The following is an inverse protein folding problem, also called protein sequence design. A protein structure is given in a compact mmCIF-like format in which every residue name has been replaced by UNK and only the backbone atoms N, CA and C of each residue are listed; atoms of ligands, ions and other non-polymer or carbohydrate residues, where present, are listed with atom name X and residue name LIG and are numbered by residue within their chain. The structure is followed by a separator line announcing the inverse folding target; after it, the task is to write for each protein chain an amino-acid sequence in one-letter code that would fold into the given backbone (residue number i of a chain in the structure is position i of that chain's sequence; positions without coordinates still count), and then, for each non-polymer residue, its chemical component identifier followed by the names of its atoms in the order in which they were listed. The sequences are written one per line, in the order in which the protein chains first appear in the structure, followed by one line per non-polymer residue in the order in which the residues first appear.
data_IF_556764428508
#
_entry.id   IF_556764428508
#
_cell.length_a   1.000
_cell.length_b   1.000
_cell.length_c   1.000
_cell.angle_alpha   90.00
_cell.angle_beta   90.00
_cell.angle_gamma   90.00
#
_symmetry.space_group_name_H-M   'P 1'
#
loop_
_entity.id
_entity.type
_entity.pdbx_description
1 polymer ?
#
# COMPACT_ATOMS: atom_id res chain seq x y z
N UNK A 1 26.15 -16.27 1.20
CA UNK A 1 25.53 -16.88 2.54
C UNK A 1 25.95 -16.02 3.51
N UNK A 2 25.21 -14.78 3.89
CA UNK A 2 25.72 -13.89 4.54
C UNK A 2 24.11 -13.24 5.37
N UNK A 3 24.47 -12.99 7.11
CA UNK A 3 23.88 -13.87 7.85
C UNK A 3 22.32 -12.85 8.26
N UNK A 4 21.05 -13.75 8.67
CA UNK A 4 20.14 -13.63 9.20
C UNK A 4 19.40 -12.51 8.63
N UNK A 5 18.91 -12.27 7.71
CA UNK A 5 17.80 -11.68 7.43
C UNK A 5 16.31 -12.30 7.90
N UNK A 6 16.34 -11.99 9.53
CA UNK A 6 15.26 -12.58 10.09
C UNK A 6 14.36 -11.65 9.20
N UNK A 7 13.20 -12.91 8.18
CA UNK A 7 11.78 -12.54 8.12
C UNK A 7 11.50 -11.60 9.11
N UNK A 8 10.52 -10.49 8.73
CA UNK A 8 9.50 -10.10 9.60
C UNK A 8 8.37 -11.10 9.92
N UNK A 9 8.05 -10.44 11.66
CA UNK A 9 7.12 -12.02 11.71
C UNK A 9 5.27 -10.97 11.03
N UNK A 10 5.29 -10.00 11.19
CA UNK A 10 4.71 -9.32 10.33
C UNK A 10 4.82 -8.54 9.90
N UNK A 11 4.14 -8.03 8.76
CA UNK A 11 3.83 -6.73 7.86
C UNK A 11 2.89 -5.91 7.95
N UNK A 12 3.30 -4.82 8.06
CA UNK A 12 1.94 -3.22 8.15
C UNK A 12 1.30 -3.33 7.24
N UNK A 13 -0.26 -2.97 6.87
CA UNK A 13 -0.68 -3.09 5.51
C UNK A 13 -1.79 -2.05 5.86
N UNK A 14 -2.36 -1.09 4.55
CA UNK A 14 -1.69 -0.96 3.38
C UNK A 14 -0.62 0.15 3.14
N UNK A 15 -0.67 0.43 4.79
CA UNK A 15 0.41 1.84 4.47
C UNK A 15 2.35 1.39 4.63
N UNK A 16 2.56 2.24 3.35
CA UNK A 16 3.74 2.17 2.65
C UNK A 16 4.73 2.81 3.58
N UNK A 17 4.37 4.12 4.19
CA UNK A 17 4.84 5.03 4.91
C UNK A 17 4.82 4.49 6.88
N UNK A 18 5.79 5.24 7.17
CA UNK A 18 5.54 4.74 8.15
C UNK A 18 5.07 5.59 9.36
N UNK A 19 5.03 6.84 9.08
CA UNK A 19 4.33 8.35 9.29
C UNK A 19 2.71 8.10 9.58
N UNK A 20 2.04 7.40 8.43
CA UNK A 20 0.68 6.37 9.07
C UNK A 20 0.27 5.52 9.70
N UNK A 21 1.85 4.68 10.13
CA UNK A 21 1.29 3.44 11.42
C UNK A 21 0.97 4.01 12.53
N UNK A 22 0.30 3.43 13.28
CA UNK A 22 0.98 3.82 14.98
C UNK A 22 2.07 3.93 15.36
N UNK A 23 2.54 4.54 16.22
CA UNK A 23 3.97 4.09 16.73
C UNK A 23 4.04 2.74 17.49
N UNK A 24 2.93 2.57 18.05
CA UNK A 24 2.54 1.14 19.39
C UNK A 24 3.05 -0.07 17.88
N UNK A 25 2.69 0.36 17.01
CA UNK A 25 2.81 -1.15 15.91
C UNK A 25 4.19 -0.88 15.23
N UNK A 26 5.03 0.36 15.58
CA UNK A 26 6.22 0.79 14.60
C UNK A 26 7.24 -0.04 15.75
N UNK A 27 7.03 0.49 17.13
CA UNK A 27 7.94 -0.22 18.29
C UNK A 27 8.18 -1.48 18.31
N UNK A 28 7.17 -2.52 17.91
CA UNK A 28 6.88 -3.84 18.01
C UNK A 28 8.24 -4.60 17.18
N UNK A 29 8.33 -5.15 18.33
CA UNK A 29 9.63 -6.43 18.05
C UNK A 29 9.26 -7.04 16.88
N UNK A 30 9.50 -7.22 15.75
CA UNK A 30 9.39 -8.13 14.15
C UNK A 30 8.22 -7.63 13.59
N UNK A 31 7.96 -6.59 13.84
CA UNK A 31 6.76 -6.07 12.77
C UNK A 31 8.04 -4.98 12.09
N UNK A 32 7.75 -4.65 10.27
CA UNK A 32 8.15 -4.05 9.78
C UNK A 32 6.91 -3.40 8.34
N UNK A 33 7.27 -2.73 8.41
CA UNK A 33 6.95 -1.87 7.12
C UNK A 33 7.41 -1.76 5.82
N UNK A 34 6.50 -2.27 4.82
CA UNK A 34 6.65 -2.77 3.32
C UNK A 34 7.43 -1.69 2.12
N UNK A 35 8.45 -1.80 2.13
CA UNK A 35 9.16 -1.18 0.87
C UNK A 35 9.19 -1.65 -0.63
N UNK A 36 8.74 -0.85 -1.28
CA UNK A 36 8.29 -1.48 -2.69
C UNK A 36 9.62 -0.92 -3.36
N UNK A 37 10.52 -1.19 -2.84
CA UNK A 37 11.78 -0.60 -4.04
C UNK A 37 12.29 0.31 -3.80
N UNK A 38 11.91 1.54 -3.48
CA UNK A 38 12.00 3.10 -3.23
C UNK A 38 13.19 3.62 -1.71
N UNK A 39 13.15 2.68 -0.84
CA UNK A 39 13.45 2.93 0.39
C UNK A 39 14.81 2.49 0.06
N UNK A 40 15.73 2.97 -0.43
CA UNK A 40 17.55 2.90 -0.03
C UNK A 40 18.44 4.01 -0.19
N UNK A 41 18.92 4.05 0.61
CA UNK A 41 19.70 5.57 1.30
C UNK A 41 19.61 6.44 2.24
N UNK A 42 18.06 6.81 2.15
CA UNK A 42 17.64 8.14 2.99
C UNK A 42 16.54 7.68 4.19
N UNK A 43 16.68 6.37 4.29
CA UNK A 43 15.78 5.82 5.74
C UNK A 43 16.43 5.60 6.83
N UNK A 44 17.36 6.60 7.03
CA UNK A 44 18.31 5.79 8.51
C UNK A 44 18.04 7.50 9.62
N UNK A 45 16.81 8.26 9.33
CA UNK A 45 16.51 8.70 11.01
C UNK A 45 14.93 8.40 11.48
N UNK A 46 14.94 7.24 11.37
CA UNK A 46 13.44 6.81 11.83
C UNK A 46 13.30 5.62 13.02
N UNK A 47 12.97 5.49 13.70
CA UNK A 47 13.45 4.10 14.32
C UNK A 47 12.32 2.70 14.04
N UNK A 48 12.40 2.60 12.50
CA UNK A 48 10.82 1.71 11.62
C UNK A 48 12.08 0.95 11.31
N UNK A 49 11.91 -0.41 11.38
CA UNK A 49 11.86 -2.06 10.64
C UNK A 49 11.49 -1.86 9.24
N UNK A 50 12.48 -1.98 8.09
CA UNK A 50 11.94 -2.02 6.93
C UNK A 50 12.01 -3.41 6.29
N UNK A 51 10.82 -3.64 5.43
CA UNK A 51 10.98 -5.16 4.81
C UNK A 51 11.26 -4.97 3.45
N UNK A 52 12.14 -5.06 2.36
CA UNK A 52 12.76 -5.22 1.45
C UNK A 52 12.77 -6.45 0.77
N UNK A 53 11.21 -6.87 -0.49
CA UNK A 53 11.30 -8.03 -0.79
C UNK A 53 12.22 -8.04 -1.99
N UNK A 54 12.84 -9.37 -1.85
CA UNK A 54 14.56 -9.85 -2.69
C UNK A 54 13.90 -9.73 -4.62
N UNK A 55 12.46 -10.24 -4.85
CA UNK A 55 11.87 -10.31 -6.02
C UNK A 55 11.89 -9.27 -6.91
N UNK A 56 11.72 -8.01 -6.04
CA UNK A 56 11.25 -6.84 -7.22
C UNK A 56 11.85 -7.09 -8.19
N UNK A 57 10.73 -6.58 -9.48
CA UNK A 57 11.41 -7.07 -10.56
C UNK A 57 12.38 -5.51 -11.18
N UNK A 58 11.77 -4.25 -10.57
CA UNK A 58 12.76 -2.92 -10.52
C UNK A 58 13.62 -2.85 -9.46
N UNK A 59 15.08 -2.76 -9.79
CA UNK A 59 16.01 -2.15 -8.97
C UNK A 59 15.49 -0.37 -8.55
N UNK A 60 16.39 -0.34 -7.65
CA UNK A 60 15.58 1.13 -7.03
C UNK A 60 15.89 2.71 -8.07
N UNK A 61 16.82 2.25 -8.61
CA UNK A 61 16.93 3.52 -9.56
C UNK A 61 16.17 3.72 -10.90
N UNK A 62 15.83 2.15 -11.75
CA UNK A 62 14.38 1.82 -12.04
C UNK A 62 13.42 2.03 -11.98
N UNK A 63 13.14 2.02 -10.81
CA UNK A 63 11.72 2.25 -9.59
C UNK A 63 11.37 3.85 -9.74
N UNK A 64 12.51 4.40 -9.27
CA UNK A 64 12.33 5.85 -9.16
C UNK A 64 12.09 6.59 -10.42
N UNK A 65 12.83 5.78 -11.64
CA UNK A 65 12.60 6.22 -13.10
C UNK A 65 11.26 6.14 -13.72
N UNK A 66 10.48 5.03 -13.49
CA UNK A 66 9.55 4.36 -14.01
C UNK A 66 8.44 5.29 -13.10
N UNK A 67 8.39 4.95 -11.63
CA UNK A 67 7.42 6.59 -11.14
C UNK A 67 7.49 7.88 -11.49
N UNK A 68 8.55 8.06 -11.79
CA UNK A 68 8.48 9.82 -12.54
C UNK A 68 8.18 9.67 -14.13
N UNK A 69 8.17 8.65 -14.25
CA UNK A 69 7.15 8.29 -16.01
C UNK A 69 6.21 8.36 -15.61
N UNK A 70 5.66 7.56 -14.92
CA UNK A 70 3.63 7.36 -14.42
C UNK A 70 3.76 8.62 -14.04
N UNK A 71 3.59 9.79 -13.54
CA UNK A 71 3.61 10.58 -12.69
C UNK A 71 3.65 11.68 -13.75
N UNK A 72 4.61 11.71 -14.64
CA UNK A 72 4.76 12.51 -15.59
C UNK A 72 3.09 12.40 -16.95
N UNK A 73 3.29 10.91 -17.47
CA UNK A 73 2.30 11.08 -17.92
C UNK A 73 0.87 10.76 -17.44
N UNK A 74 0.57 11.04 -16.16
CA UNK A 74 -0.71 11.20 -15.41
C UNK A 74 -0.87 12.86 -15.77
N UNK A 75 0.03 13.40 -15.20
CA UNK A 75 -0.02 15.08 -15.83
C UNK A 75 -0.66 15.71 -17.02
N UNK A 76 0.20 14.71 -17.87
CA UNK A 76 -0.39 15.25 -19.56
C UNK A 76 -1.46 14.19 -19.92
N UNK A 77 -2.12 13.47 -19.32
CA UNK A 77 -3.23 13.13 -19.52
C UNK A 77 -4.84 14.00 -19.73
N UNK A 78 -4.84 14.24 -20.78
CA UNK A 78 -5.90 15.37 -20.88
C UNK A 78 -7.46 15.08 -20.77
N UNK A 79 -7.37 13.52 -20.53
CA UNK A 79 -8.43 12.79 -20.74
C UNK A 79 -8.65 11.53 -19.55
N UNK A 80 -9.74 11.60 -18.72
CA UNK A 80 -9.57 10.35 -17.94
C UNK A 80 -9.53 9.27 -18.07
N UNK A 81 -9.71 8.80 -19.68
CA UNK A 81 -9.97 7.74 -20.58
C UNK A 81 -8.14 7.37 -21.08
N UNK A 82 -7.27 8.38 -21.02
CA UNK A 82 -5.85 7.93 -21.18
C UNK A 82 -5.32 7.39 -19.76
N UNK A 83 -5.79 7.59 -18.79
CA UNK A 83 -5.20 6.89 -17.59
C UNK A 83 -5.39 5.49 -17.23
N UNK A 84 -6.92 5.07 -18.35
CA UNK A 84 -7.40 3.90 -17.64
C UNK A 84 -6.14 2.73 -18.12
N UNK A 85 -4.98 3.26 -18.88
CA UNK A 85 -3.80 2.07 -18.63
C UNK A 85 -3.10 1.76 -17.87
N UNK A 86 -3.10 2.67 -16.59
CA UNK A 86 -2.48 2.35 -15.53
C UNK A 86 -3.53 2.04 -14.00
N UNK A 87 -4.70 2.11 -14.79
CA UNK A 87 -6.00 1.84 -13.78
C UNK A 87 -5.92 0.30 -13.78
N UNK A 88 -5.88 0.22 -12.58
CA UNK A 88 -6.18 -1.44 -12.18
C UNK A 88 -7.13 -1.15 -11.75
N UNK A 89 -8.63 -1.91 -12.46
CA UNK A 89 -9.38 -1.84 -12.02
C UNK A 89 -10.19 -1.60 -10.90
N UNK A 90 -11.09 -1.02 -10.13
CA UNK A 90 -11.21 -0.85 -8.68
C UNK A 90 -11.90 -2.62 -8.93
N UNK A 91 -11.85 -3.01 -7.88
CA UNK A 91 -12.20 -4.62 -7.69
C UNK A 91 -13.62 -5.12 -7.63
N UNK A 92 -14.22 -4.24 -7.58
CA UNK A 92 -15.93 -4.24 -7.83
C UNK A 92 -16.47 -4.70 -8.96
N UNK A 93 -15.82 -3.96 -10.55
CA UNK A 93 -15.82 -4.48 -11.53
C UNK A 93 -15.27 -4.92 -12.47
N UNK A 94 -15.96 -6.61 -12.51
CA UNK A 94 -15.78 -7.51 -13.59
C UNK A 94 -14.03 -7.36 -14.28
N UNK A 95 -12.97 -7.66 -13.97
CA UNK A 95 -11.62 -7.82 -14.34
C UNK A 95 -11.55 -8.86 -15.82
N UNK A 96 -12.30 -8.02 -16.83
CA UNK A 96 -12.53 -8.51 -18.25
C UNK A 96 -11.86 -7.24 -19.02
N UNK A 97 -10.55 -7.35 -19.76
CA UNK A 97 -9.84 -6.68 -20.60
C UNK A 97 -9.14 -5.27 -19.85
N UNK A 98 -7.61 -5.02 -19.61
CA UNK A 98 -7.60 -3.89 -19.58
C UNK A 98 -6.75 -3.80 -20.44
N UNK A 99 -6.67 -2.86 -21.03
CA UNK A 99 -5.76 -2.04 -22.75
C UNK A 99 -4.33 -2.04 -22.56
N UNK A 100 -3.75 -2.81 -22.04
CA UNK A 100 -2.35 -2.84 -22.16
C UNK A 100 -1.30 -3.86 -23.11
N UNK A 101 -2.08 -4.54 -24.19
CA UNK A 101 -2.10 -5.63 -25.30
C UNK A 101 -0.41 -4.79 -26.13
N UNK A 102 -0.20 -3.43 -26.38
CA UNK A 102 -0.09 -3.11 -27.60
C UNK A 102 1.54 -3.32 -27.88
N UNK A 103 2.51 -2.84 -26.45
CA UNK A 103 3.67 -3.47 -26.59
C UNK A 103 3.88 -4.84 -25.95
N UNK A 104 3.37 -5.67 -25.72
CA UNK A 104 3.33 -6.94 -25.12
C UNK A 104 3.16 -7.59 -26.85
N UNK A 105 2.04 -7.22 -27.13
CA UNK A 105 1.77 -7.95 -28.42
C UNK A 105 2.91 -8.10 -29.75
N UNK A 106 3.22 -6.44 -29.70
CA UNK A 106 4.31 -6.00 -30.49
C UNK A 106 5.77 -6.77 -30.14
N UNK A 107 6.13 -7.01 -28.95
CA UNK A 107 7.27 -8.15 -28.67
C UNK A 107 6.92 -9.07 -29.27
N UNK A 108 5.57 -10.16 -29.32
CA UNK A 108 5.13 -11.09 -29.08
C UNK A 108 5.12 -11.53 -30.50
N UNK A 109 4.88 -10.74 -30.80
CA UNK A 109 5.21 -10.58 -32.50
C UNK A 109 6.65 -10.59 -32.96
N UNK A 110 7.13 -9.89 -32.83
CA UNK A 110 8.53 -9.93 -33.09
C UNK A 110 9.59 -11.26 -32.71
N UNK A 111 8.93 -11.75 -31.47
CA UNK A 111 9.81 -13.01 -31.37
C UNK A 111 9.14 -14.44 -32.35
N UNK A 112 7.59 -14.13 -32.48
CA UNK A 112 7.46 -15.38 -33.30
C UNK A 112 7.71 -15.60 -34.91
N UNK A 113 8.29 -14.35 -34.85
CA UNK A 113 8.90 -13.42 -36.45
C UNK A 113 9.96 -14.55 -36.47
N UNK A 114 10.71 -14.61 -35.14
CA UNK A 114 12.35 -15.16 -35.15
C UNK A 114 12.57 -16.76 -34.40
N UNK A 115 11.48 -17.18 -34.35
CA UNK A 115 11.70 -18.76 -33.51
C UNK A 115 10.97 -19.59 -34.33
N UNK A 116 10.48 -19.89 -35.76
CA UNK A 116 10.33 -21.25 -36.56
C UNK A 116 11.39 -22.36 -36.26
N UNK A 117 10.93 -23.15 -35.06
CA UNK A 117 11.64 -24.17 -34.75
C UNK A 117 11.90 -24.87 -33.15
N UNK A 118 11.43 -24.37 -31.90
CA UNK A 118 11.30 -24.43 -30.84
C UNK A 118 9.86 -25.30 -30.38
N UNK A 119 9.80 -26.26 -30.48
CA UNK A 119 8.43 -26.77 -30.22
C UNK A 119 7.57 -26.52 -28.94
N UNK A 120 6.12 -26.43 -29.43
CA UNK A 120 5.45 -26.22 -28.59
C UNK A 120 5.44 -26.01 -26.99
N UNK A 121 6.17 -26.66 -26.38
CA UNK A 121 6.19 -26.86 -24.94
C UNK A 121 7.16 -25.11 -24.69
N UNK A 122 8.32 -25.53 -25.48
CA UNK A 122 9.01 -24.13 -24.84
C UNK A 122 9.03 -22.99 -25.28
N UNK A 123 7.45 -23.09 -26.30
CA UNK A 123 6.79 -21.76 -26.00
C UNK A 123 5.99 -21.44 -25.03
N UNK A 124 5.19 -22.10 -24.72
CA UNK A 124 4.23 -22.36 -23.77
C UNK A 124 4.95 -21.85 -22.34
N UNK A 125 6.22 -22.79 -21.93
CA UNK A 125 7.12 -22.27 -20.63
C UNK A 125 7.00 -20.73 -21.04
N UNK A 126 7.98 -20.46 -22.31
CA UNK A 126 8.42 -18.67 -22.23
C UNK A 126 6.87 -17.02 -22.11
N UNK A 127 6.20 -18.24 -22.64
CA UNK A 127 4.42 -17.30 -22.40
C UNK A 127 4.33 -17.50 -20.67
N UNK A 128 4.34 -18.62 -20.14
CA UNK A 128 4.40 -18.23 -19.01
C UNK A 128 5.54 -17.73 -17.94
N UNK A 129 6.27 -17.50 -18.01
CA UNK A 129 7.26 -16.80 -17.70
C UNK A 129 7.37 -15.18 -17.88
N UNK A 130 6.96 -14.95 -19.26
CA UNK A 130 6.99 -13.64 -19.49
C UNK A 130 5.68 -12.44 -18.77
N UNK A 131 4.31 -13.63 -18.54
CA UNK A 131 2.95 -13.52 -17.98
C UNK A 131 3.67 -12.75 -16.02
N UNK A 132 4.20 -14.21 -15.67
CA UNK A 132 4.81 -13.87 -14.46
C UNK A 132 5.58 -12.73 -14.38
N UNK A 133 6.61 -12.31 -14.66
CA UNK A 133 7.20 -11.29 -15.08
C UNK A 133 6.59 -9.84 -15.36
N UNK A 134 5.57 -9.87 -15.95
CA UNK A 134 4.35 -8.65 -16.08
C UNK A 134 4.12 -8.49 -15.44
N UNK A 135 3.24 -9.85 -14.46
CA UNK A 135 2.12 -9.40 -13.14
C UNK A 135 3.23 -8.61 -12.30
N UNK A 136 4.57 -9.44 -11.98
CA UNK A 136 4.79 -8.95 -11.11
C UNK A 136 5.90 -7.56 -11.18
N UNK A 137 5.77 -6.95 -12.62
CA UNK A 137 5.51 -5.66 -12.75
C UNK A 137 4.48 -4.88 -12.49
N UNK A 138 3.96 -5.49 -12.44
CA UNK A 138 2.81 -4.22 -12.66
C UNK A 138 2.27 -3.96 -11.18
N UNK A 139 2.68 -5.59 -10.30
CA UNK A 139 1.96 -5.37 -8.58
C UNK A 139 3.05 -4.26 -8.43
N UNK A 140 4.55 -3.99 -8.49
CA UNK A 140 5.32 -3.56 -8.38
C UNK A 140 4.95 -2.05 -8.36
N UNK A 141 4.68 -1.60 -9.74
CA UNK A 141 3.96 -0.09 -10.74
C UNK A 141 3.00 0.19 -9.31
N UNK A 142 2.11 -0.53 -9.04
CA UNK A 142 0.94 -0.38 -8.11
C UNK A 142 1.51 0.29 -6.74
N UNK A 143 1.79 -0.64 -6.28
CA UNK A 143 2.57 -0.03 -4.94
C UNK A 143 3.33 0.98 -4.94
N UNK A 144 4.35 1.78 -6.16
CA UNK A 144 5.15 2.82 -6.72
C UNK A 144 4.17 4.08 -6.38
N UNK A 145 3.12 3.35 -6.89
CA UNK A 145 1.58 4.69 -7.13
C UNK A 145 0.99 5.14 -5.88
N UNK A 146 0.99 3.52 -5.25
CA UNK A 146 0.57 3.74 -3.63
C UNK A 146 1.22 4.83 -2.83
N UNK A 147 2.70 4.51 -2.89
CA UNK A 147 3.67 4.93 -2.38
C UNK A 147 3.76 6.60 -2.32
N UNK A 148 3.97 6.89 -3.69
CA UNK A 148 3.41 8.63 -4.10
C UNK A 148 2.52 9.10 -3.72
N UNK A 149 1.20 8.27 -3.70
CA UNK A 149 0.14 9.02 -3.16
C UNK A 149 0.20 9.11 -1.79
N UNK A 150 0.47 8.38 -1.02
CA UNK A 150 1.14 8.38 0.02
C UNK A 150 2.36 9.19 1.07
N UNK A 151 3.09 9.62 -0.28
CA UNK A 151 4.13 10.78 0.13
C UNK A 151 3.64 11.76 -0.20
N UNK A 152 2.62 12.26 -0.74
CA UNK A 152 2.01 13.79 -0.93
C UNK A 152 0.90 13.43 0.52
N UNK A 153 0.05 12.53 0.85
CA UNK A 153 -0.61 12.67 2.27
C UNK A 153 0.56 13.13 3.12
N UNK A 154 1.43 12.19 3.34
CA UNK A 154 2.32 13.26 4.53
C UNK A 154 2.87 14.34 4.17
N UNK A 155 3.42 14.82 3.04
CA UNK A 155 4.09 15.95 2.53
C UNK A 155 2.56 17.02 3.40
N UNK A 156 1.37 16.96 3.24
CA UNK A 156 0.35 17.69 3.33
C UNK A 156 -0.03 17.58 4.93
N UNK A 157 -0.19 16.64 5.63
CA UNK A 157 0.12 16.28 7.18
C UNK A 157 1.52 17.64 7.60
N UNK A 158 2.30 17.47 7.01
CA UNK A 158 3.46 18.25 7.30
C UNK A 158 3.40 19.93 7.32
N UNK A 159 3.24 19.98 6.00
CA UNK A 159 2.01 21.67 5.96
C UNK A 159 1.27 22.06 6.44
N UNK A 160 0.22 21.28 7.17
CA UNK A 160 -0.74 21.59 7.87
C UNK A 160 -0.52 22.06 9.74
N UNK A 161 0.40 20.95 9.89
CA UNK A 161 1.27 21.16 11.32
C UNK A 161 2.36 22.02 10.96
N UNK A 162 3.13 22.73 10.00
CA UNK A 162 4.12 23.65 10.25
C UNK A 162 3.00 24.85 9.99
N UNK A 163 1.77 24.90 8.73
CA UNK A 163 0.91 26.15 9.35
C UNK A 163 0.57 26.25 10.82
N UNK A 164 -0.42 25.43 11.40
CA UNK A 164 -0.56 25.62 12.82
C UNK A 164 0.07 26.17 13.59
N UNK A 165 1.68 25.29 13.82
CA UNK A 165 2.98 26.13 14.16
C UNK A 165 2.99 27.68 14.19
N UNK A 166 3.13 28.21 12.67
CA UNK A 166 3.48 29.61 12.52
C UNK A 166 2.19 30.17 12.99
N UNK A 167 0.91 30.07 12.98
CA UNK A 167 -0.18 30.35 13.45
C UNK A 167 -0.50 30.63 15.19
N UNK A 168 0.57 29.48 16.00
CA UNK A 168 0.60 29.43 17.28
C UNK A 168 1.94 30.52 17.43
N UNK A 169 2.88 30.78 16.75
CA UNK A 169 3.87 31.65 17.25
C UNK A 169 3.50 33.22 16.53
N UNK A 170 2.33 33.21 15.68
CA UNK A 170 2.14 34.51 15.36
C UNK A 170 1.56 35.18 16.41
N UNK A 171 0.02 34.43 16.66
CA UNK A 171 -0.74 34.92 18.10
C UNK A 171 0.16 35.11 19.58
N UNK A 172 1.23 34.00 20.00
CA UNK A 172 1.72 34.82 20.69
C UNK A 172 2.98 35.44 20.89
N UNK A 173 3.26 36.55 19.12
CA UNK A 173 3.80 37.67 18.84
C UNK A 173 3.27 38.71 19.18
N UNK A 174 1.59 38.75 19.24
CA UNK A 174 0.67 39.79 18.89
C UNK A 174 0.22 39.92 20.56
N UNK A 175 0.59 38.69 21.81
CA UNK A 175 -0.12 39.17 23.12
C UNK A 175 -1.52 38.85 23.01
N UNK A 176 -1.49 37.96 21.85
CA UNK A 176 -3.40 37.46 22.18
C UNK A 176 -3.55 36.07 22.70
N UNK A 177 -2.33 35.42 23.55
CA UNK A 177 -2.81 34.22 24.57
C UNK A 177 -3.21 34.58 26.02
N UNK A 178 -3.54 35.62 26.24
CA UNK A 178 -4.13 35.89 27.76
C UNK A 178 -5.21 36.65 27.78
N UNK A 179 -6.54 37.16 26.75
CA UNK A 179 -7.55 37.50 27.00
C UNK A 179 -8.69 37.00 26.18
N UNK A 180 -9.12 36.19 25.78
CA UNK A 180 -10.54 35.54 25.72
C UNK A 180 -11.17 35.91 24.58
N UNK A 181 -10.48 36.63 23.60
CA UNK A 181 -11.08 36.79 22.07
C UNK A 181 -9.97 36.80 21.01
N UNK A 182 -9.12 35.60 21.04
CA UNK A 182 -8.59 34.76 20.04
C UNK A 182 -9.19 34.89 18.51
N UNK A 183 -9.04 34.80 17.61
CA UNK A 183 -8.94 35.13 16.11
C UNK A 183 -9.21 33.12 15.90
N UNK A 184 -9.27 32.35 16.99
CA UNK A 184 -9.51 30.57 17.09
C UNK A 184 -10.81 30.07 16.35
N UNK A 185 -12.17 30.57 16.86
CA UNK A 185 -12.94 30.03 16.50
C UNK A 185 -13.42 30.28 15.12
N UNK A 186 -13.28 31.34 14.27
CA UNK A 186 -13.11 31.42 12.85
C UNK A 186 -12.16 30.78 12.63
N UNK A 187 -10.83 30.50 13.08
CA UNK A 187 -9.95 29.89 12.40
C UNK A 187 -10.02 28.28 12.36
N UNK A 188 -10.55 28.05 13.75
CA UNK A 188 -10.65 26.79 14.27
C UNK A 188 -11.79 25.44 13.12
N UNK A 189 -12.76 26.69 12.16
CA UNK A 189 -13.65 26.65 11.10
C UNK A 189 -13.07 26.74 9.64
N UNK A 190 -11.58 27.30 9.54
CA UNK A 190 -11.44 27.42 8.36
C UNK A 190 -9.86 25.66 8.55
N UNK A 191 -9.82 25.14 9.73
CA UNK A 191 -8.29 24.08 10.06
C UNK A 191 -9.64 23.33 9.83
N UNK A 192 -10.67 22.99 10.23
CA UNK A 192 -11.64 21.88 10.46
C UNK A 192 -12.26 21.86 8.69
N UNK A 193 -12.53 23.02 8.03
CA UNK A 193 -12.70 23.15 6.85
C UNK A 193 -11.16 22.66 5.58
N UNK A 194 -10.44 23.00 6.00
CA UNK A 194 -9.24 21.96 5.57
C UNK A 194 -8.63 20.94 5.81
N UNK A 195 -9.32 20.06 7.18
CA UNK A 195 -9.18 19.00 7.29
C UNK A 195 -10.42 18.23 6.82
N UNK A 196 -11.68 18.95 6.34
CA UNK A 196 -12.95 18.11 5.86
C UNK A 196 -12.61 17.98 4.45
N UNK A 197 -12.11 19.08 3.87
CA UNK A 197 -11.65 18.53 2.43
C UNK A 197 -9.91 17.51 2.54
N UNK A 198 -9.58 17.63 3.31
CA UNK A 198 -8.57 16.38 3.13
C UNK A 198 -9.43 15.15 3.97
N UNK A 199 -10.54 15.46 4.50
CA UNK A 199 -11.05 13.55 4.93
C UNK A 199 -11.35 13.34 3.64
N UNK A 200 -11.40 13.84 2.22
CA UNK A 200 -11.75 13.30 1.23
C UNK A 200 -10.49 13.30 0.71
N UNK A 201 -9.28 12.90 0.78
CA UNK A 201 -7.80 12.63 0.39
C UNK A 201 -8.01 11.30 -0.25
N UNK A 202 -8.10 11.28 -1.39
CA UNK A 202 -7.87 10.10 -2.14
C UNK A 202 -6.44 8.87 -1.77
N UNK A 203 -7.19 8.49 -0.89
CA UNK A 203 -6.11 7.51 -0.23
C UNK A 203 -5.98 6.02 -1.45
N UNK A 204 -4.79 5.35 -1.87
CA UNK A 204 -4.88 4.19 -2.55
C UNK A 204 -5.82 3.55 -1.92
N UNK A 205 -6.39 2.92 -3.02
CA UNK A 205 -8.03 1.58 -2.58
C UNK A 205 -6.50 0.89 -1.96
N UNK A 206 -6.91 0.34 -0.78
CA UNK A 206 -6.10 -0.66 0.45
C UNK A 206 -6.34 -2.49 -0.70
N UNK A 207 -7.05 -2.37 -1.05
CA UNK A 207 -7.43 -3.78 -1.56
C UNK A 207 -6.10 -3.94 -2.42
N UNK A 208 -5.98 -3.16 -3.49
CA UNK A 208 -5.20 -3.27 -4.91
C UNK A 208 -3.98 -3.07 -4.23
N UNK A 209 -3.83 -2.47 -2.90
CA UNK A 209 -2.31 -2.39 -2.41
C UNK A 209 -1.70 -3.71 -1.97
N UNK A 210 -2.68 -4.37 -1.07
CA UNK A 210 -3.08 -5.79 -0.62
C UNK A 210 -2.57 -6.30 -1.07
N UNK A 211 -3.31 -6.50 -2.39
CA UNK A 211 -3.20 -7.88 -3.48
C UNK A 211 -1.91 -7.33 -3.91
N UNK A 212 -0.99 -6.54 -4.35
CA UNK A 212 -0.24 -6.34 -4.93
C UNK A 212 1.22 -6.39 -3.98
N UNK A 213 0.74 -6.34 -2.56
CA UNK A 213 2.12 -6.84 -1.48
C UNK A 213 2.13 -8.12 -1.41
N UNK A 214 0.51 -8.62 -1.41
CA UNK A 214 0.47 -10.53 -1.55
C UNK A 214 1.56 -10.70 -2.32
N UNK A 215 2.09 -10.55 -3.55
CA UNK A 215 3.10 -10.88 -4.75
C UNK A 215 4.09 -10.95 -3.91
N UNK A 216 4.54 -10.23 -3.13
CA UNK A 216 6.41 -10.40 -2.61
C UNK A 216 5.88 -10.43 -1.39
N UNK A 217 5.28 -10.84 -0.52
CA UNK A 217 5.40 -11.38 0.92
C UNK A 217 5.72 -12.81 0.90
N UNK A 218 6.57 -13.31 2.03
CA UNK A 218 7.09 -14.27 1.75
C UNK A 218 5.50 -15.20 2.76
N UNK A 219 5.62 -17.00 2.25
CA UNK A 219 4.22 -17.63 2.72
C UNK A 219 4.34 -17.65 4.07
N UNK A 220 3.29 -16.71 4.92
CA UNK A 220 2.88 -17.13 5.73
C UNK A 220 3.58 -16.15 7.33
N UNK A 221 4.24 -14.95 6.17
CA UNK A 221 4.65 -13.46 7.03
C UNK A 221 2.81 -13.22 7.12
N UNK A 222 2.46 -12.98 8.60
CA UNK A 222 1.05 -12.25 9.11
C UNK A 222 1.31 -10.78 8.85
N UNK A 223 0.04 -10.20 8.59
CA UNK A 223 -0.36 -8.77 8.23
C UNK A 223 -1.07 -8.71 9.81
N UNK A 224 -0.65 -6.87 10.05
CA UNK A 224 -1.14 -5.97 10.60
C UNK A 224 -1.87 -5.45 9.78
N UNK A 225 -3.74 -4.62 10.41
CA UNK A 225 -4.23 -3.73 9.36
C UNK A 225 -4.39 -2.67 10.17
N UNK A 226 -3.62 -1.87 9.54
CA UNK A 226 -3.65 -0.29 9.98
C UNK A 226 -4.46 0.51 9.81
N UNK A 227 -5.52 0.16 8.57
CA UNK A 227 -6.81 1.15 8.60
C UNK A 227 -7.93 0.27 8.93
N UNK A 228 -9.01 1.29 9.47
CA UNK A 228 -10.01 0.92 10.49
C UNK A 228 -11.39 0.56 9.17
N UNK A 229 -11.26 1.21 8.11
CA UNK A 229 -12.05 0.42 6.86
C UNK A 229 -12.05 -1.12 6.54
N UNK A 230 -10.90 -1.47 6.43
CA UNK A 230 -10.91 -2.83 6.37
C UNK A 230 -11.34 -3.70 7.40
N UNK A 231 -11.28 -3.32 8.92
CA UNK A 231 -11.93 -3.97 9.43
C UNK A 231 -13.88 -4.20 9.57
N UNK A 232 -14.19 -3.08 9.43
CA UNK A 232 -15.69 -2.96 8.81
C UNK A 232 -15.84 -3.16 7.61
N UNK A 233 -15.12 -3.58 6.74
CA UNK A 233 -15.35 -3.88 5.35
C UNK A 233 -14.97 -5.66 5.42
N UNK A 234 -14.65 -6.14 6.37
CA UNK A 234 -14.62 -7.71 6.62
C UNK A 234 -15.49 -8.14 7.29
N UNK A 235 -16.10 -7.28 8.17
CA UNK A 235 -17.58 -7.85 9.16
C UNK A 235 -18.94 -7.45 8.24
N UNK A 236 -18.87 -6.40 7.00
CA UNK A 236 -20.01 -6.25 6.45
C UNK A 236 -20.24 -7.59 5.37
N UNK A 237 -18.87 -8.14 4.97
CA UNK A 237 -18.56 -9.12 4.52
C UNK A 237 -18.89 -10.33 4.91
N UNK A 238 -19.18 -10.30 6.34
CA UNK A 238 -18.89 -11.48 6.70
C UNK A 238 -18.25 -12.70 7.62
N UNK A 239 -16.80 -12.04 7.23
CA UNK A 239 -15.81 -12.32 7.50
C UNK A 239 -15.42 -13.20 9.21
N UNK A 240 -15.29 -14.26 9.83
CA UNK A 240 -15.02 -14.43 10.61
C UNK A 240 -14.18 -14.16 11.57
N UNK A 241 -14.35 -13.00 12.49
CA UNK A 241 -13.36 -12.28 13.09
C UNK A 241 -13.19 -12.59 14.54
N UNK A 242 -11.97 -13.26 15.34
CA UNK A 242 -11.69 -14.19 16.07
C UNK A 242 -11.00 -12.87 17.58
N UNK A 243 -11.69 -13.42 18.69
CA UNK A 243 -11.06 -12.61 19.35
C UNK A 243 -9.63 -13.03 19.36
N UNK A 244 -8.46 -11.80 19.56
CA UNK A 244 -6.82 -12.30 19.63
C UNK A 244 -6.72 -12.76 20.91
N UNK A 245 -5.98 -14.32 20.50
CA UNK A 245 -5.38 -15.06 21.76
C UNK A 245 -3.96 -15.12 21.69
N UNK A 246 -3.66 -14.49 23.09
CA UNK A 246 -2.54 -14.29 23.88
C UNK A 246 -0.94 -15.02 22.61
N UNK A 247 -1.55 -16.11 22.84
CA UNK A 247 -0.79 -17.72 22.74
C UNK A 247 -0.01 -17.72 20.93
N UNK A 248 -0.93 -17.16 19.99
CA UNK A 248 -1.00 -17.04 18.65
C UNK A 248 -0.34 -15.70 17.90
N UNK A 249 -0.32 -14.48 19.11
CA UNK A 249 0.34 -13.34 18.73
C UNK A 249 1.66 -12.94 18.16
N UNK A 250 2.13 -12.38 17.21
CA UNK A 250 3.30 -11.92 16.94
C UNK A 250 3.67 -11.65 18.12
N UNK A 251 5.67 -11.88 18.31
CA UNK A 251 6.24 -11.50 18.60
C UNK A 251 6.18 -9.72 18.94
N UNK A 252 6.33 -9.24 20.73
CA UNK A 252 5.70 -7.96 20.71
C UNK A 252 4.29 -6.79 20.24
N UNK A 253 3.81 -7.53 19.59
CA UNK A 253 2.22 -7.41 19.00
C UNK A 253 1.33 -7.69 20.24
N UNK A 254 0.72 -6.31 21.22
CA UNK A 254 0.02 -6.69 22.45
C UNK A 254 -1.33 -7.10 22.23
N UNK A 255 -1.91 -8.14 22.37
CA UNK A 255 -3.70 -8.20 22.36
C UNK A 255 -4.77 -7.15 22.22
N UNK A 256 -3.66 -6.25 23.26
CA UNK A 256 -4.89 -4.57 23.82
C UNK A 256 -4.69 -3.54 22.29
N UNK A 257 -3.92 -3.97 21.62
CA UNK A 257 -3.90 -3.24 20.37
C UNK A 257 -4.60 -3.58 19.48
N UNK A 258 -5.24 -4.54 19.60
CA UNK A 258 -6.00 -5.45 18.40
C UNK A 258 -7.49 -5.58 18.82
N UNK A 259 -7.98 -5.32 17.22
CA UNK A 259 -9.64 -5.44 17.76
C UNK A 259 -10.11 -6.99 17.17
N UNK A 260 -9.61 -7.44 16.32
CA UNK A 260 -9.75 -8.91 15.96
C UNK A 260 -8.83 -9.48 15.34
N UNK A 261 -8.57 -10.69 14.71
CA UNK A 261 -8.01 -11.50 14.32
C UNK A 261 -9.01 -12.09 13.24
N UNK A 262 -8.38 -11.89 11.36
CA UNK A 262 -8.90 -12.75 10.53
C UNK A 262 -7.85 -13.50 10.04
N UNK A 263 -8.80 -14.69 9.52
CA UNK A 263 -7.79 -16.10 9.21
C UNK A 263 -8.20 -16.17 7.96
N UNK A 264 -8.40 -15.54 6.55
CA UNK A 264 -8.85 -16.01 5.30
C UNK A 264 -7.92 -16.06 4.16
N UNK A 265 -7.69 -16.48 2.71
CA UNK A 265 -7.92 -16.79 1.54
C UNK A 265 -7.26 -14.87 0.97
N UNK A 266 -6.30 -14.76 0.65
CA UNK A 266 -5.85 -12.86 -0.14
C UNK A 266 -7.11 -12.69 -1.16
N UNK A 267 -7.58 -13.62 -1.63
CA UNK A 267 -8.69 -12.94 -2.93
C UNK A 267 -10.33 -13.11 -1.70
N UNK A 268 -10.11 -13.63 -1.13
CA UNK A 268 -11.57 -13.11 -0.01
C UNK A 268 -11.45 -12.13 0.91
N UNK A 269 -10.25 -11.52 1.33
CA UNK A 269 -9.77 -10.65 1.84
C UNK A 269 -9.93 -9.00 0.85
N UNK A 270 -9.23 -9.22 -0.70
CA UNK A 270 -9.76 -8.30 -1.18
C UNK A 270 -11.32 -8.33 -1.78
N UNK A 271 -11.93 -9.01 -1.35
CA UNK A 271 -13.59 -9.10 -1.60
C UNK A 271 -13.64 -9.86 -3.14
N UNK A 272 -12.66 -10.93 -3.68
CA UNK A 272 -12.95 -11.36 -4.45
C UNK A 272 -13.73 -12.50 -4.04
N UNK A 273 -15.09 -13.45 -4.42
CA UNK A 273 -15.88 -14.41 -4.56
C UNK A 273 -15.27 -15.75 -5.13
N UNK A 274 -14.69 -16.00 -5.87
CA UNK A 274 -13.55 -16.32 -6.07
C UNK A 274 -12.07 -16.38 -6.44
N UNK A 275 -11.40 -17.51 -6.85
CA UNK A 275 -9.87 -17.50 -7.13
C UNK A 275 -9.80 -17.39 -8.32
N UNK A 276 -9.15 -16.09 -8.92
CA UNK A 276 -8.86 -15.45 -10.17
C UNK A 276 -7.88 -16.39 -10.65
N UNK A 277 -7.46 -17.11 -11.72
CA UNK A 277 -6.35 -17.79 -12.00
C UNK A 277 -5.53 -16.40 -12.96
N UNK A 278 -5.83 -15.75 -13.17
CA UNK A 278 -4.75 -14.51 -13.68
C UNK A 278 -3.98 -13.85 -12.19
N UNK A 279 -4.71 -13.95 -11.36
CA UNK A 279 -4.08 -13.53 -9.48
C UNK A 279 -3.61 -14.72 -8.78
N UNK A 280 -2.77 -15.80 -9.25
CA UNK A 280 -2.48 -17.38 -8.82
C UNK A 280 -1.72 -16.72 -7.73
N UNK A 281 -0.89 -15.97 -6.78
CA UNK A 281 -0.51 -15.45 -5.37
C UNK A 281 -1.56 -14.97 -4.45
N UNK A 282 -2.68 -14.86 -4.67
CA UNK A 282 -3.79 -14.40 -4.02
C UNK A 282 -4.50 -15.88 -3.37
N UNK A 283 -3.79 -17.05 -4.29
CA UNK A 283 -4.55 -18.56 -3.22
C UNK A 283 -3.93 -18.84 -2.32
N UNK A 284 -3.67 -18.05 -1.57
CA UNK A 284 -2.88 -18.72 -0.02
C UNK A 284 -3.73 -17.98 1.07
N UNK A 285 -3.29 -19.30 2.35
CA UNK A 285 -4.25 -18.01 3.39
C UNK A 285 -3.39 -16.87 3.87
N UNK A 286 -3.94 -16.15 4.80
CA UNK A 286 -3.14 -15.42 5.55
C UNK A 286 -3.78 -14.97 7.15
N UNK A 287 -2.55 -14.65 7.96
CA UNK A 287 -2.96 -14.00 9.12
C UNK A 287 -3.23 -12.50 9.21
N UNK A 288 -4.27 -12.11 9.19
CA UNK A 288 -4.32 -10.85 9.84
C UNK A 288 -4.86 -10.09 10.65
N UNK A 289 -4.02 -9.22 11.71
CA UNK A 289 -4.11 -8.57 13.10
C UNK A 289 -4.83 -7.37 12.84
N UNK A 290 -6.22 -7.28 13.27
CA UNK A 290 -7.03 -5.77 13.00
C UNK A 290 -6.41 -5.05 13.99
N UNK A 291 -5.86 -3.69 13.53
CA UNK A 291 -5.93 -2.70 14.70
C UNK A 291 -7.45 -1.87 15.42
N UNK A 292 -7.48 -1.35 16.92
CA UNK A 292 -8.29 -0.78 17.17
C UNK A 292 -8.46 -0.04 16.69
N UNK A 293 -9.41 0.71 16.92
CA UNK A 293 -9.43 2.47 16.11
C UNK A 293 -9.06 2.92 17.23
N UNK A 294 -8.36 3.66 17.41
CA UNK A 294 -7.91 4.55 18.35
C UNK A 294 -8.76 6.14 18.62
N UNK A 295 -9.21 5.50 19.71
CA UNK A 295 -10.89 6.79 19.75
C UNK A 295 -10.42 7.96 19.76
N UNK A 296 -10.58 9.01 18.93
CA UNK A 296 -10.23 9.67 18.10
C UNK A 296 -10.88 10.67 19.40
N UNK A 297 -9.62 11.71 20.51
CA UNK A 297 -9.48 12.56 21.51
C UNK A 297 -9.80 13.72 20.55
#
# INVERSE_FOLDING_TARGET
MDPSETLPAFVCAPWLHAEMIPQAVLDCPGGAVFNPGLAQGELQAGAANWFSPADLPLDPRSARRVLAEMLEFGRQAARPSDLAVFSVKPIDDNYSETVLNIDAEMRDLSTLEQGVGAGAEAAGQARQEAKEKESAFKAQQALLLAWQAEEHIVELMGLENGLGKGWQGFENSLGLSEEGEGLSEEFQITSDRLRTLAGDRPTPDWKNVLAAMARFLPLGTAIVACRSDMLKYWQEQGLDIKSPEPDKLPPGLGAELLAGVVSEMYWRLIGLDEHDPDLPWLDRPVVVFCLKEEGGQ
#
